data_IF_453743835106
#
_entry.id   IF_453743835106
#
_cell.length_a   1.000
_cell.length_b   1.000
_cell.length_c   1.000
_cell.angle_alpha   90.00
_cell.angle_beta   90.00
_cell.angle_gamma   90.00
#
_symmetry.space_group_name_H-M   'P 1'
#
loop_
_entity.id
_entity.type
_entity.pdbx_description
1 polymer ?
#
# COMPACT_ATOMS: atom_id res chain seq x y z
N UNK A 1 -14.66 6.21 -1.82
CA UNK A 1 -14.73 5.91 -0.55
C UNK A 1 -13.41 6.58 0.58
N UNK A 2 -13.97 6.37 1.89
CA UNK A 2 -12.52 6.51 2.80
C UNK A 2 -11.24 5.57 1.93
N UNK A 3 -10.27 6.04 2.03
CA UNK A 3 -9.25 5.27 1.57
C UNK A 3 -9.10 3.86 2.41
N UNK A 4 -9.25 2.95 2.25
CA UNK A 4 -8.83 1.51 3.38
C UNK A 4 -7.69 1.51 3.83
N UNK A 5 -7.21 2.19 4.98
CA UNK A 5 -5.54 1.53 5.12
C UNK A 5 -5.36 0.27 4.92
N UNK A 6 -3.76 0.17 3.87
CA UNK A 6 -3.24 -0.79 4.21
C UNK A 6 -2.61 -1.42 5.20
N UNK A 7 -2.88 -2.54 6.28
CA UNK A 7 -2.42 -2.92 7.26
C UNK A 7 -0.73 -3.77 6.64
N UNK A 8 0.42 -3.14 6.88
CA UNK A 8 1.18 -4.04 7.35
C UNK A 8 1.76 -4.44 8.29
N UNK A 9 1.82 -6.03 8.29
CA UNK A 9 2.40 -6.60 9.65
C UNK A 9 4.13 -6.93 9.59
N UNK A 10 4.43 -6.97 10.19
CA UNK A 10 5.83 -7.08 10.65
C UNK A 10 6.29 -7.97 11.88
N UNK A 11 7.26 -8.40 12.15
CA UNK A 11 7.81 -9.19 13.17
C UNK A 11 8.81 -8.87 13.64
N UNK A 12 9.02 -8.48 15.24
CA UNK A 12 10.19 -8.30 16.01
C UNK A 12 10.42 -9.41 16.86
N UNK A 13 11.58 -9.93 16.96
CA UNK A 13 12.43 -10.61 17.94
C UNK A 13 13.54 -10.39 18.36
N UNK A 14 13.52 -10.59 19.73
CA UNK A 14 14.83 -10.58 20.57
C UNK A 14 15.29 -11.95 20.78
N UNK A 15 17.05 -12.14 20.70
CA UNK A 15 17.41 -13.18 20.74
C UNK A 15 16.46 -14.63 20.42
N UNK A 16 15.88 -14.39 19.00
CA UNK A 16 14.68 -15.72 19.10
C UNK A 16 13.53 -15.94 19.30
N UNK A 17 13.19 -14.89 20.59
CA UNK A 17 11.71 -14.86 20.61
C UNK A 17 10.77 -13.49 20.73
N UNK A 18 9.44 -13.88 21.09
CA UNK A 18 9.28 -12.26 20.50
C UNK A 18 8.97 -11.23 21.38
N UNK A 19 9.41 -10.44 20.76
CA UNK A 19 9.13 -9.07 21.72
C UNK A 19 8.03 -8.55 21.67
N UNK A 20 7.28 -8.43 22.84
CA UNK A 20 6.10 -7.84 23.04
C UNK A 20 5.86 -6.73 23.75
N UNK A 21 5.22 -5.74 23.55
CA UNK A 21 4.94 -4.81 24.42
C UNK A 21 6.00 -3.34 24.20
N UNK A 22 6.85 -3.62 23.55
CA UNK A 22 7.78 -2.74 22.73
C UNK A 22 7.46 -1.44 21.52
N UNK A 23 5.60 -1.45 21.46
CA UNK A 23 5.34 -0.69 20.34
C UNK A 23 6.13 1.27 20.73
N UNK A 24 6.05 0.95 21.87
CA UNK A 24 6.23 2.54 22.19
C UNK A 24 7.79 3.29 22.30
N UNK A 25 8.40 2.04 21.50
CA UNK A 25 10.28 2.13 21.62
C UNK A 25 10.42 1.52 20.11
N UNK A 26 9.60 1.88 19.00
CA UNK A 26 10.29 1.63 17.65
C UNK A 26 9.76 3.13 17.04
N UNK A 27 10.26 3.43 15.91
CA UNK A 27 10.19 4.35 14.95
C UNK A 27 10.47 4.36 13.89
N UNK A 28 10.54 4.95 12.85
CA UNK A 28 10.36 5.29 11.53
C UNK A 28 12.20 5.34 11.39
N UNK A 29 13.22 4.97 11.09
CA UNK A 29 14.33 5.43 11.13
C UNK A 29 14.72 6.66 9.62
N UNK A 30 13.80 5.99 8.59
CA UNK A 30 14.01 6.47 7.20
C UNK A 30 12.15 5.49 6.87
N UNK A 31 11.76 6.49 6.54
CA UNK A 31 10.23 6.54 5.11
C UNK A 31 10.35 7.46 4.16
N UNK A 32 10.43 6.85 2.99
CA UNK A 32 10.95 7.61 1.78
C UNK A 32 9.91 7.30 0.89
N UNK A 33 9.46 8.16 -0.29
CA UNK A 33 8.66 7.55 -1.71
C UNK A 33 9.96 7.29 -2.31
N UNK A 34 9.65 6.43 -2.96
CA UNK A 34 10.69 5.26 -4.61
C UNK A 34 11.27 6.56 -4.70
N UNK A 35 10.98 8.10 -5.31
CA UNK A 35 11.87 9.02 -6.07
C UNK A 35 12.33 9.77 -5.16
N UNK A 36 12.28 9.20 -3.61
CA UNK A 36 13.39 9.93 -2.76
C UNK A 36 12.84 10.77 -1.76
N UNK A 37 11.94 11.17 -1.76
CA UNK A 37 11.32 12.05 -0.89
C UNK A 37 10.54 11.89 0.20
N UNK A 38 11.20 12.57 1.23
CA UNK A 38 11.41 12.35 3.13
C UNK A 38 9.91 12.13 3.66
N UNK A 39 9.42 10.96 3.94
CA UNK A 39 8.18 10.90 4.48
C UNK A 39 8.08 10.90 6.53
N UNK A 40 9.29 10.73 6.91
CA UNK A 40 9.45 10.24 7.55
C UNK A 40 9.02 10.82 9.25
N UNK A 41 8.77 12.54 9.13
CA UNK A 41 8.31 13.00 10.11
C UNK A 41 6.71 12.97 10.02
N UNK A 42 6.16 12.33 8.73
CA UNK A 42 4.46 11.75 8.77
C UNK A 42 4.43 10.32 8.53
N UNK A 43 5.14 10.03 9.24
CA UNK A 43 5.36 8.09 9.24
C UNK A 43 3.96 7.90 10.24
N UNK A 44 3.50 6.61 9.66
CA UNK A 44 2.23 6.52 10.35
C UNK A 44 2.78 5.93 12.00
N UNK A 45 1.59 5.39 13.00
CA UNK A 45 2.01 5.21 14.25
C UNK A 45 2.00 3.79 14.21
N UNK A 46 2.80 2.80 15.00
CA UNK A 46 3.36 1.48 14.97
C UNK A 46 2.36 0.85 16.01
N UNK A 47 1.65 -0.24 15.81
CA UNK A 47 0.66 -0.57 16.96
C UNK A 47 1.03 -2.02 17.28
N UNK A 48 1.38 -2.84 18.52
CA UNK A 48 1.60 -4.10 18.46
C UNK A 48 -0.30 -5.28 18.11
N UNK A 49 -0.10 -6.25 17.55
CA UNK A 49 -1.22 -6.76 16.77
C UNK A 49 -0.70 -8.53 17.98
N UNK A 50 -0.15 -8.44 18.65
CA UNK A 50 0.31 -9.50 19.94
C UNK A 50 1.55 -10.68 19.08
N UNK A 51 1.88 -11.28 20.21
CA UNK A 51 2.86 -12.25 20.20
C UNK A 51 4.31 -11.42 19.29
N UNK A 52 4.43 -10.53 19.49
CA UNK A 52 5.58 -10.08 18.49
C UNK A 52 5.30 -9.50 17.22
N UNK A 53 4.16 -9.36 16.97
CA UNK A 53 3.58 -9.33 15.80
C UNK A 53 3.40 -7.72 15.74
N UNK A 54 3.87 -6.57 15.06
CA UNK A 54 3.35 -5.39 15.01
C UNK A 54 2.73 -4.70 13.58
N UNK A 55 2.24 -3.83 13.40
CA UNK A 55 1.83 -2.98 12.16
C UNK A 55 1.47 -1.59 12.43
N UNK A 56 1.90 -1.25 10.99
CA UNK A 56 1.78 0.03 10.48
C UNK A 56 0.40 0.09 9.54
N UNK A 57 -0.61 1.44 9.40
CA UNK A 57 -0.93 1.67 8.16
C UNK A 57 -0.72 2.93 7.49
N UNK A 58 -0.85 2.27 6.49
CA UNK A 58 -0.78 3.75 4.56
C UNK A 58 -2.08 3.80 4.10
N UNK A 59 -2.46 4.45 3.16
CA UNK A 59 -3.55 4.46 2.74
C UNK A 59 -3.44 5.41 1.67
N UNK A 60 -3.40 4.70 0.41
CA UNK A 60 -2.84 5.45 -1.25
C UNK A 60 -4.34 6.23 -1.33
N UNK A 61 -3.61 7.70 -2.05
CA UNK A 61 -4.31 8.53 -2.61
C UNK A 61 -4.83 9.67 -1.03
N UNK A 62 -4.20 9.37 0.08
CA UNK A 62 -3.98 10.03 1.47
C UNK A 62 -2.93 10.55 1.32
N UNK A 63 -2.80 12.10 1.60
CA UNK A 63 -1.11 12.55 1.81
C UNK A 63 -1.20 12.14 3.51
N UNK A 64 -0.01 12.16 3.58
CA UNK A 64 1.61 12.70 2.86
C UNK A 64 1.83 11.46 1.85
N UNK A 65 1.22 10.25 1.91
CA UNK A 65 1.19 8.90 1.16
C UNK A 65 0.20 9.29 -0.22
N UNK A 66 0.14 9.84 -0.68
CA UNK A 66 -0.80 9.81 -1.89
C UNK A 66 -0.69 9.10 -3.14
N UNK A 67 0.76 9.27 -3.23
CA UNK A 67 1.66 8.19 -4.60
C UNK A 67 2.63 7.56 -4.41
N UNK A 68 2.66 6.73 -5.41
CA UNK A 68 3.72 5.73 -5.81
C UNK A 68 4.26 4.74 -3.87
N UNK A 69 5.33 4.26 -4.42
CA UNK A 69 5.70 3.20 -3.51
C UNK A 69 6.58 3.71 -2.30
N UNK A 70 6.27 3.37 -1.14
CA UNK A 70 7.06 3.79 0.07
C UNK A 70 7.78 2.83 0.35
N UNK A 71 9.04 3.39 0.49
CA UNK A 71 10.53 2.37 1.20
C UNK A 71 10.97 3.10 2.53
N UNK A 72 10.98 2.48 3.52
CA UNK A 72 11.67 2.38 4.87
C UNK A 72 12.85 1.82 5.21
N UNK A 73 12.49 2.62 6.79
CA UNK A 73 13.70 1.32 7.82
C UNK A 73 13.13 1.85 9.15
N UNK A 74 12.09 0.66 9.68
CA UNK A 74 12.00 0.84 11.01
C UNK A 74 12.89 0.50 12.37
N UNK A 75 13.02 1.76 13.03
CA UNK A 75 14.18 1.20 14.03
C UNK A 75 13.11 0.01 15.19
N UNK A 76 13.32 -0.65 15.70
CA UNK A 76 12.32 -1.14 16.63
C UNK A 76 13.08 -0.98 17.89
N UNK A 77 13.95 -0.52 18.33
CA UNK A 77 14.35 -0.42 19.48
C UNK A 77 15.03 0.78 19.59
N UNK A 78 14.41 2.11 19.69
CA UNK A 78 15.01 3.38 18.75
C UNK A 78 15.71 4.11 20.23
N UNK A 79 15.03 3.55 21.30
CA UNK A 79 16.07 4.11 22.68
C UNK A 79 17.13 3.27 23.48
N UNK A 80 17.06 2.05 22.39
CA UNK A 80 18.44 1.22 22.67
C UNK A 80 17.72 0.20 24.33
N UNK A 81 16.41 0.42 24.61
CA UNK A 81 16.11 -0.09 26.12
C UNK A 81 15.97 -1.68 25.56
N UNK A 82 15.63 -1.90 24.40
CA UNK A 82 15.42 -3.64 24.26
C UNK A 82 17.08 -4.29 24.25
N UNK A 83 17.92 -3.39 24.34
CA UNK A 83 18.76 -4.14 23.42
C UNK A 83 18.97 -5.04 22.71
N UNK A 84 18.49 -4.53 21.44
CA UNK A 84 18.23 -5.10 20.24
C UNK A 84 19.56 -5.26 19.56
N UNK A 85 20.30 -6.54 19.08
CA UNK A 85 21.26 -6.68 18.09
C UNK A 85 20.72 -5.40 16.84
N UNK A 86 22.51 -4.76 16.45
CA UNK A 86 21.63 -4.36 14.84
C UNK A 86 21.20 -5.32 13.61
N UNK A 87 21.01 -6.70 13.76
CA UNK A 87 20.31 -7.62 12.91
C UNK A 87 18.83 -7.85 13.21
N UNK A 88 18.60 -7.34 14.48
CA UNK A 88 17.27 -7.69 15.12
C UNK A 88 16.47 -6.04 14.81
N UNK A 89 17.15 -5.54 15.15
CA UNK A 89 16.91 -3.72 15.18
C UNK A 89 16.16 -3.47 14.12
N UNK A 90 16.73 -3.29 13.08
CA UNK A 90 15.99 -2.65 11.81
C UNK A 90 15.72 -3.54 10.85
N UNK A 91 14.49 -2.93 10.81
CA UNK A 91 13.03 -3.90 9.83
C UNK A 91 13.18 -2.99 8.23
N UNK A 92 13.79 -3.79 7.48
CA UNK A 92 13.61 -2.76 5.70
C UNK A 92 11.94 -3.09 5.73
N UNK A 93 11.54 -2.63 5.62
CA UNK A 93 9.75 -2.05 4.68
C UNK A 93 9.58 -1.10 3.29
N UNK A 94 8.92 -2.17 2.53
CA UNK A 94 8.48 -1.93 1.31
C UNK A 94 7.05 -2.02 1.16
N UNK A 95 6.66 -0.57 0.38
CA UNK A 95 4.54 -0.78 0.73
C UNK A 95 4.62 -0.49 -0.72
N UNK A 96 4.10 -0.96 -1.34
CA UNK A 96 3.68 -1.21 -3.07
C UNK A 96 2.35 -0.25 -2.89
N UNK A 97 2.22 1.28 -2.64
CA UNK A 97 0.70 1.55 -2.81
C UNK A 97 0.03 1.36 -4.46
N UNK A 98 0.87 1.86 -5.68
CA UNK A 98 0.22 1.69 -6.80
C UNK A 98 0.01 -0.02 -7.18
N UNK A 99 0.43 -0.76 -6.51
CA UNK A 99 -0.26 -2.38 -7.04
C UNK A 99 -1.01 -2.37 -6.42
N UNK A 100 -1.39 -1.57 -4.67
CA UNK A 100 -2.86 -2.12 -3.98
C UNK A 100 -3.64 -1.03 -5.11
N UNK A 101 -3.47 -0.14 -5.17
CA UNK A 101 -5.10 0.63 -6.14
C UNK A 101 -4.91 -0.27 -7.44
N UNK A 102 -4.07 -0.66 -8.17
CA UNK A 102 -4.86 -1.35 -9.34
C UNK A 102 -4.94 -2.44 -9.26
N UNK A 103 -4.60 -3.47 -8.27
CA UNK A 103 -5.80 -4.22 -7.74
C UNK A 103 -6.93 -4.46 -7.15
N UNK A 104 -7.06 -3.28 -6.46
CA UNK A 104 -8.82 -2.62 -6.54
C UNK A 104 -9.41 -2.69 -7.78
N UNK A 105 -8.99 -1.81 -8.44
CA UNK A 105 -9.43 -1.62 -9.76
C UNK A 105 -9.57 -3.00 -10.54
N UNK A 106 -9.11 -3.81 -10.34
CA UNK A 106 -9.13 -5.08 -11.41
C UNK A 106 -10.24 -6.03 -10.33
N UNK A 107 -10.11 -5.73 -8.99
CA UNK A 107 -10.70 -6.79 -8.01
C UNK A 107 -12.55 -5.59 -8.53
N UNK A 108 -12.90 -4.86 -9.00
CA UNK A 108 -14.35 -4.03 -9.16
C UNK A 108 -14.28 -4.56 -10.76
N UNK A 109 -13.59 -5.08 -11.61
CA UNK A 109 -13.83 -5.13 -12.71
C UNK A 109 -15.77 -6.30 -13.08
N UNK A 110 -16.24 -5.79 -13.30
CA UNK A 110 -17.48 -7.04 -13.67
C UNK A 110 -17.79 -6.98 -14.69
N UNK A 111 -18.38 -8.14 -15.05
CA UNK A 111 -19.25 -8.71 -16.63
C UNK A 111 -20.60 -8.67 -16.67
N UNK A 112 -20.75 -7.62 -17.03
CA UNK A 112 -22.74 -7.55 -17.49
C UNK A 112 -22.98 -8.72 -18.50
N UNK A 113 -23.43 -9.65 -17.75
CA UNK A 113 -23.74 -11.40 -18.52
C UNK A 113 -25.05 -11.46 -19.75
N UNK A 114 -25.73 -9.59 -19.83
CA UNK A 114 -26.65 -9.81 -20.74
C UNK A 114 -25.51 -9.35 -22.05
N UNK A 115 -24.63 -8.58 -22.01
CA UNK A 115 -23.80 -8.48 -23.18
C UNK A 115 -22.83 -8.74 -23.47
N UNK A 116 -21.78 -9.38 -22.36
CA UNK A 116 -20.53 -9.85 -22.31
C UNK A 116 -19.75 -8.48 -21.81
N UNK A 117 -20.13 -7.58 -21.75
CA UNK A 117 -19.22 -6.29 -21.71
C UNK A 117 -18.63 -6.76 -20.20
N UNK A 118 -17.12 -6.03 -20.31
CA UNK A 118 -16.34 -5.93 -18.81
C UNK A 118 -16.49 -4.58 -18.38
N UNK A 119 -17.09 -3.96 -17.52
CA UNK A 119 -17.35 -3.44 -16.65
C UNK A 119 -16.42 -3.14 -15.41
N UNK A 120 -15.76 -1.75 -15.60
CA UNK A 120 -15.72 -1.45 -14.28
C UNK A 120 -15.99 -0.25 -13.65
N UNK A 121 -16.26 -0.25 -12.50
CA UNK A 121 -17.38 0.82 -11.97
C UNK A 121 -16.87 1.18 -10.70
N UNK A 122 -16.65 2.55 -10.65
CA UNK A 122 -16.47 3.65 -9.36
C UNK A 122 -17.39 2.75 -7.93
N UNK A 123 -16.64 3.08 -6.61
CA UNK A 123 -17.37 2.82 -5.33
C UNK A 123 -19.01 3.50 -5.10
N UNK A 124 -19.86 4.28 -6.47
CA UNK A 124 -21.00 4.72 -6.68
C UNK A 124 -21.82 4.12 -7.27
N UNK A 125 -20.90 2.71 -8.08
CA UNK A 125 -21.30 1.92 -9.04
C UNK A 125 -21.49 2.33 -10.07
N UNK A 126 -20.73 3.59 -10.38
CA UNK A 126 -21.05 4.26 -11.64
C UNK A 126 -19.96 3.53 -12.89
N UNK A 127 -20.03 3.25 -14.37
CA UNK A 127 -19.69 2.41 -14.68
C UNK A 127 -18.30 3.91 -15.01
N UNK A 128 -16.90 3.48 -14.65
CA UNK A 128 -16.10 4.43 -15.12
C UNK A 128 -14.61 3.70 -16.51
N UNK A 129 -14.80 2.75 -16.77
CA UNK A 129 -14.35 1.97 -17.90
C UNK A 129 -15.30 0.87 -18.54
N UNK A 130 -15.60 0.95 -19.58
CA UNK A 130 -16.38 -0.16 -20.19
C UNK A 130 -15.61 -0.63 -21.39
N UNK A 131 -15.75 -1.97 -21.76
CA UNK A 131 -14.84 -2.72 -22.50
C UNK A 131 -16.47 -3.61 -23.31
N UNK A 132 -17.01 -2.79 -24.46
CA UNK A 132 -17.51 -3.43 -25.14
C UNK A 132 -16.98 -4.49 -26.10
N UNK A 133 -18.29 -5.85 -25.82
CA UNK A 133 -17.81 -7.17 -26.84
C UNK A 133 -18.64 -6.68 -27.84
N UNK A 134 -18.51 -5.94 -28.58
CA UNK A 134 -19.16 -5.34 -30.25
C UNK A 134 -19.16 -7.09 -30.95
N UNK A 135 -20.22 -8.22 -30.79
CA UNK A 135 -20.04 -9.06 -31.86
C UNK A 135 -20.67 -8.42 -33.54
N UNK A 136 -19.40 -8.26 -34.03
CA UNK A 136 -19.44 -7.27 -35.50
C UNK A 136 -18.32 -6.70 -35.57
N UNK A 137 -16.86 -7.41 -35.76
CA UNK A 137 -15.75 -6.66 -36.75
C UNK A 137 -15.18 -6.21 -35.05
N UNK A 138 -13.69 -6.89 -34.75
CA UNK A 138 -13.19 -6.15 -33.53
C UNK A 138 -12.19 -5.25 -34.78
N UNK A 139 -12.14 -4.24 -34.22
CA UNK A 139 -11.64 -2.87 -34.54
C UNK A 139 -11.05 -2.24 -33.52
N UNK A 140 -9.67 -2.26 -33.51
CA UNK A 140 -8.78 -1.33 -32.79
C UNK A 140 -9.27 0.21 -33.25
N UNK A 141 -9.82 1.12 -32.70
CA UNK A 141 -9.90 2.77 -32.92
C UNK A 141 -8.92 3.11 -32.17
N UNK A 142 -7.82 3.05 -32.78
CA UNK A 142 -6.68 4.10 -32.32
C UNK A 142 -7.10 5.75 -32.52
N UNK A 143 -7.55 6.71 -31.92
CA UNK A 143 -7.13 7.87 -32.21
C UNK A 143 -5.92 8.45 -32.69
N UNK A 144 -5.68 8.72 -34.04
CA UNK A 144 -4.19 9.46 -34.27
C UNK A 144 -4.48 10.63 -34.04
N UNK A 145 -3.04 11.31 -33.44
CA UNK A 145 -3.36 12.43 -33.36
C UNK A 145 -4.07 13.87 -33.61
N UNK A 146 -4.11 14.16 -32.04
CA UNK A 146 -4.74 15.78 -31.96
C UNK A 146 -3.74 16.89 -32.62
N UNK A 147 -3.44 16.85 -33.83
CA UNK A 147 -3.15 18.32 -34.38
C UNK A 147 -3.88 19.26 -33.46
N UNK A 148 -3.08 20.44 -33.94
CA UNK A 148 -2.86 21.49 -33.18
C UNK A 148 -3.53 22.23 -34.30
#
# INVERSE_FOLDING_TARGET
MANTAIEIPFYVAKDGQPLTGASTEMDFESLKTIDGSDKSLSAPAISEIGGGWYKFSVAYGTAPFDEGDLIGVIDADKDGVNNLANVEKYIPVEVRLDFYALSRLVSNMSQDKLTGDMLLKNDSGDTILKLGITDSAATLERIPGASS
#
